data_IF_080933749525
#
_entry.id   IF_080933749525
#
_cell.length_a   1.000
_cell.length_b   1.000
_cell.length_c   1.000
_cell.angle_alpha   90.00
_cell.angle_beta   90.00
_cell.angle_gamma   90.00
#
_symmetry.space_group_name_H-M   'P 1'
#
loop_
_entity.id
_entity.type
_entity.pdbx_description
1 polymer ?
#
# COMPACT_ATOMS: atom_id res chain seq x y z
N UNK A 1 -25.23 -45.26 6.19
CA UNK A 1 -25.34 -44.22 5.21
C UNK A 1 -25.83 -42.50 5.49
N UNK A 2 -25.84 -42.86 7.02
CA UNK A 2 -25.93 -41.64 7.63
C UNK A 2 -24.45 -40.63 7.85
N UNK A 3 -23.58 -40.89 8.45
CA UNK A 3 -22.39 -40.35 9.43
C UNK A 3 -21.33 -39.74 8.33
N UNK A 4 -21.73 -40.02 6.58
CA UNK A 4 -20.77 -39.22 5.91
C UNK A 4 -21.12 -37.92 5.39
N UNK A 5 -22.71 -37.78 5.87
CA UNK A 5 -23.60 -36.55 4.94
C UNK A 5 -23.12 -35.43 6.37
N UNK A 6 -23.18 -35.90 7.36
CA UNK A 6 -22.39 -35.10 8.41
C UNK A 6 -21.10 -34.76 8.45
N UNK A 7 -20.35 -35.46 8.15
CA UNK A 7 -18.94 -34.92 7.62
C UNK A 7 -18.52 -34.07 6.73
N UNK A 8 -19.11 -34.13 5.52
CA UNK A 8 -19.01 -33.10 4.56
C UNK A 8 -19.32 -32.04 4.34
N UNK A 9 -20.95 -31.88 5.31
CA UNK A 9 -21.62 -30.51 5.69
C UNK A 9 -20.84 -29.73 7.13
N UNK A 10 -19.62 -30.05 7.86
CA UNK A 10 -18.92 -29.58 8.95
C UNK A 10 -17.69 -29.25 7.77
N UNK A 11 -16.67 -29.73 6.87
CA UNK A 11 -16.37 -29.08 6.17
C UNK A 11 -16.41 -27.57 4.94
N UNK A 12 -18.13 -27.74 4.90
CA UNK A 12 -18.27 -26.42 3.78
C UNK A 12 -18.58 -25.31 4.78
N UNK A 13 -19.20 -25.72 6.27
CA UNK A 13 -19.59 -24.76 6.98
C UNK A 13 -18.35 -23.58 7.55
N UNK A 14 -17.34 -24.90 7.97
CA UNK A 14 -16.14 -24.42 8.15
C UNK A 14 -14.92 -23.58 6.55
N UNK A 15 -15.12 -23.92 6.04
CA UNK A 15 -14.69 -22.90 4.81
C UNK A 15 -15.28 -21.78 4.23
N UNK A 16 -16.75 -21.77 4.26
CA UNK A 16 -17.71 -20.53 4.52
C UNK A 16 -17.10 -19.51 5.75
N UNK A 17 -16.93 -19.99 6.99
CA UNK A 17 -16.81 -18.85 8.46
C UNK A 17 -15.05 -18.08 8.36
N UNK A 18 -14.20 -18.99 7.33
CA UNK A 18 -12.89 -18.50 7.05
C UNK A 18 -12.75 -17.32 5.49
N UNK A 19 -13.93 -17.75 4.80
CA UNK A 19 -14.25 -16.75 3.61
C UNK A 19 -14.94 -15.30 4.11
N UNK A 20 -16.07 -15.33 5.44
CA UNK A 20 -16.71 -14.48 5.61
C UNK A 20 -15.38 -13.28 6.80
N UNK A 21 -14.43 -13.98 7.09
CA UNK A 21 -13.83 -12.91 8.44
C UNK A 21 -12.86 -12.52 7.43
N UNK A 22 -12.19 -12.90 5.96
CA UNK A 22 -11.44 -12.52 5.52
C UNK A 22 -11.72 -11.16 4.75
N UNK A 23 -13.29 -11.51 4.05
CA UNK A 23 -14.20 -10.46 3.59
C UNK A 23 -14.41 -8.53 4.61
N UNK A 24 -14.75 -9.42 5.67
CA UNK A 24 -15.07 -8.66 6.57
C UNK A 24 -13.67 -7.82 6.50
N UNK A 25 -12.67 -7.99 7.31
CA UNK A 25 -11.27 -7.29 7.52
C UNK A 25 -11.07 -6.32 6.02
N UNK A 26 -10.61 -7.07 4.90
CA UNK A 26 -10.98 -6.38 3.78
C UNK A 26 -11.73 -4.94 3.52
N UNK A 27 -13.00 -5.25 4.03
CA UNK A 27 -14.04 -4.37 3.89
C UNK A 27 -13.95 -3.06 5.04
N UNK A 28 -13.25 -3.23 6.39
CA UNK A 28 -13.09 -2.35 7.55
C UNK A 28 -11.91 -1.56 7.03
N UNK A 29 -10.31 -2.45 6.46
CA UNK A 29 -9.19 -1.69 6.28
C UNK A 29 -9.79 -0.20 4.47
N UNK A 30 -10.45 -1.25 3.76
CA UNK A 30 -11.06 0.32 3.18
C UNK A 30 -11.71 0.76 3.08
N UNK A 31 -12.90 1.10 3.87
CA UNK A 31 -13.04 1.88 4.54
C UNK A 31 -11.85 3.16 5.32
N UNK A 32 -11.53 2.20 6.25
CA UNK A 32 -10.61 3.06 7.11
C UNK A 32 -9.71 4.12 6.17
N UNK A 33 -9.06 3.57 5.19
CA UNK A 33 -8.49 4.05 3.89
C UNK A 33 -9.17 5.27 3.47
N UNK A 34 -10.62 4.66 2.84
CA UNK A 34 -11.30 6.18 2.62
C UNK A 34 -11.81 6.95 3.59
N UNK A 35 -11.78 6.85 4.56
CA UNK A 35 -11.92 7.86 5.43
C UNK A 35 -10.59 8.99 5.75
N UNK A 36 -9.59 8.15 5.72
CA UNK A 36 -8.34 8.75 5.83
C UNK A 36 -7.93 9.66 4.60
N UNK A 37 -8.21 9.38 3.26
CA UNK A 37 -8.23 10.21 2.21
C UNK A 37 -8.88 11.15 2.02
N UNK A 38 -9.85 11.33 2.55
CA UNK A 38 -10.72 12.41 3.05
C UNK A 38 -10.17 13.45 3.93
N UNK A 39 -9.62 12.86 5.07
CA UNK A 39 -8.61 13.57 5.94
C UNK A 39 -7.60 14.40 5.17
N UNK A 40 -6.98 13.43 4.22
CA UNK A 40 -5.56 13.76 3.59
C UNK A 40 -6.20 14.97 2.63
N UNK A 41 -7.33 14.91 1.68
CA UNK A 41 -8.05 16.06 1.27
C UNK A 41 -8.23 17.17 1.85
N UNK A 42 -9.00 17.38 2.92
CA UNK A 42 -9.25 18.41 3.77
C UNK A 42 -7.92 18.94 4.27
N UNK A 43 -7.07 18.38 4.65
CA UNK A 43 -5.64 18.89 4.36
C UNK A 43 -5.44 20.14 3.69
N UNK A 44 -4.87 19.04 2.57
CA UNK A 44 -4.54 19.70 1.12
C UNK A 44 -5.10 20.76 0.96
N UNK A 45 -6.37 20.63 0.98
CA UNK A 45 -7.03 22.07 0.43
C UNK A 45 -6.94 23.39 1.13
N UNK A 46 -6.73 22.86 2.72
CA UNK A 46 -6.73 23.71 3.70
C UNK A 46 -5.28 24.73 3.38
N UNK A 47 -4.39 23.80 3.36
CA UNK A 47 -2.76 23.85 3.23
C UNK A 47 -2.15 23.70 2.09
N UNK A 48 -2.50 23.41 0.77
CA UNK A 48 -1.83 23.65 -0.32
C UNK A 48 -2.62 24.62 -1.44
N UNK A 49 -1.87 25.22 -1.64
CA UNK A 49 -1.84 26.66 -2.73
C UNK A 49 -2.35 26.15 -3.60
N UNK A 50 -3.98 26.49 -3.80
CA UNK A 50 -4.56 25.58 -5.13
C UNK A 50 -5.32 24.30 -4.54
N UNK A 51 -5.13 24.09 -3.47
CA UNK A 51 -5.62 22.75 -2.37
C UNK A 51 -5.10 21.27 -2.85
N UNK A 52 -6.18 19.92 -2.70
CA UNK A 52 -5.56 18.97 -2.92
C UNK A 52 -5.28 18.29 -4.71
N UNK A 53 -6.52 19.16 -5.08
CA UNK A 53 -6.12 19.11 -7.01
C UNK A 53 -4.68 19.74 -7.67
N UNK A 54 -4.12 20.57 -6.82
CA UNK A 54 -3.25 21.13 -7.65
C UNK A 54 -1.99 20.43 -7.10
N UNK A 55 -2.33 19.76 -5.60
CA UNK A 55 -1.05 18.82 -5.26
C UNK A 55 -1.01 17.72 -5.68
N UNK A 56 -2.22 17.18 -6.41
CA UNK A 56 -1.98 15.94 -7.59
C UNK A 56 -1.48 16.48 -8.74
N UNK A 57 -2.04 17.89 -9.33
CA UNK A 57 -1.13 17.90 -10.62
C UNK A 57 0.24 18.09 -10.74
N UNK A 58 0.75 19.09 -9.78
CA UNK A 58 2.30 19.03 -9.51
C UNK A 58 2.99 17.77 -9.09
N UNK A 59 2.17 16.92 -8.42
CA UNK A 59 2.71 15.50 -8.34
C UNK A 59 2.94 14.73 -9.71
N UNK A 60 1.83 14.72 -10.60
CA UNK A 60 2.01 13.91 -11.70
C UNK A 60 3.00 14.93 -12.71
N UNK A 61 2.98 16.24 -12.63
CA UNK A 61 4.22 16.73 -13.34
C UNK A 61 5.42 16.38 -12.88
N UNK A 62 5.93 16.54 -11.65
CA UNK A 62 7.07 16.13 -11.23
C UNK A 62 7.61 14.90 -10.85
N UNK A 63 6.73 13.39 -10.77
CA UNK A 63 7.12 11.95 -9.87
C UNK A 63 6.89 11.40 -11.77
N UNK A 64 7.97 10.74 -11.72
CA UNK A 64 7.97 10.11 -13.08
C UNK A 64 7.48 8.91 -12.62
N UNK A 65 6.72 7.85 -12.94
CA UNK A 65 7.11 6.05 -12.98
C UNK A 65 7.92 5.77 -14.00
N UNK A 66 9.13 5.69 -13.99
CA UNK A 66 9.90 5.75 -15.05
C UNK A 66 9.81 4.19 -15.39
N UNK A 67 10.64 3.84 -16.96
CA UNK A 67 10.34 2.62 -17.83
C UNK A 67 11.36 1.27 -17.21
N UNK A 68 12.09 1.80 -16.00
CA UNK A 68 12.93 0.95 -15.00
C UNK A 68 11.97 0.29 -14.01
N UNK A 69 11.99 0.88 -13.60
CA UNK A 69 10.88 0.80 -12.10
C UNK A 69 9.97 -0.02 -12.81
N UNK A 70 8.61 0.29 -13.92
CA UNK A 70 7.86 -0.25 -14.84
C UNK A 70 8.63 -1.72 -15.25
N UNK A 71 9.55 -1.99 -15.98
CA UNK A 71 10.28 -3.21 -16.48
C UNK A 71 10.49 -4.24 -15.65
N UNK A 72 11.05 -3.57 -14.08
CA UNK A 72 11.20 -4.41 -13.31
C UNK A 72 9.92 -4.92 -12.26
N UNK A 73 8.96 -4.67 -12.72
CA UNK A 73 7.41 -4.93 -11.81
C UNK A 73 7.62 -4.34 -10.38
N UNK A 74 8.30 -2.99 -9.88
CA UNK A 74 8.00 -2.17 -9.10
C UNK A 74 6.84 -1.55 -8.60
N UNK A 75 5.57 -2.45 -8.53
CA UNK A 75 4.35 -2.32 -7.76
C UNK A 75 4.13 -2.62 -6.21
N UNK A 76 3.41 -1.09 -5.76
CA UNK A 76 3.05 -1.33 -4.53
C UNK A 76 2.99 0.35 -4.05
N UNK A 77 2.29 0.09 -2.96
CA UNK A 77 1.92 1.51 -1.88
C UNK A 77 3.12 1.82 -1.17
N UNK A 78 3.80 3.06 -1.42
CA UNK A 78 4.34 3.83 -0.47
C UNK A 78 3.94 5.05 -0.19
N UNK A 79 4.22 5.12 1.34
CA UNK A 79 4.23 6.44 2.16
C UNK A 79 4.73 7.35 2.26
N UNK A 80 4.42 8.33 1.66
CA UNK A 80 5.05 9.74 1.83
C UNK A 80 5.05 10.40 3.06
N UNK A 81 5.37 10.51 4.25
CA UNK A 81 5.52 11.25 5.30
C UNK A 81 6.26 12.49 5.75
N UNK A 82 5.51 13.80 5.99
CA UNK A 82 6.15 15.00 6.08
C UNK A 82 5.95 15.89 6.97
N UNK A 83 6.37 16.79 7.21
CA UNK A 83 5.95 18.22 8.07
C UNK A 83 6.17 19.47 7.15
N UNK A 84 4.95 20.21 7.29
CA UNK A 84 4.74 21.79 6.86
C UNK A 84 4.42 22.15 7.98
N UNK A 85 5.24 23.46 8.85
CA UNK A 85 5.19 24.04 9.92
C UNK A 85 4.25 25.16 9.52
N UNK A 86 3.38 25.23 10.51
CA UNK A 86 2.30 26.73 10.63
C UNK A 86 3.03 28.22 9.37
N UNK A 87 4.08 28.20 9.47
CA UNK A 87 4.40 29.30 9.01
C UNK A 87 4.44 29.02 7.36
N UNK A 88 4.58 27.80 6.79
CA UNK A 88 4.55 27.44 5.39
C UNK A 88 5.80 26.38 5.54
N UNK A 89 7.17 26.71 6.20
CA UNK A 89 8.30 26.09 5.91
C UNK A 89 8.32 24.56 5.88
N UNK A 90 8.89 23.89 5.38
CA UNK A 90 9.26 22.33 4.96
C UNK A 90 9.71 21.69 6.36
N UNK A 91 9.29 20.85 7.06
CA UNK A 91 9.85 20.49 8.51
C UNK A 91 10.59 18.75 7.80
N UNK A 92 10.22 17.74 8.79
CA UNK A 92 10.95 16.76 8.28
C UNK A 92 10.26 15.43 6.84
N UNK A 93 11.30 14.92 6.35
CA UNK A 93 10.58 13.93 5.30
C UNK A 93 11.51 12.60 5.56
N UNK A 94 10.31 11.86 5.36
CA UNK A 94 10.83 9.84 5.65
C UNK A 94 9.68 9.54 4.70
N UNK A 95 10.01 8.04 3.98
CA UNK A 95 9.65 7.57 2.68
C UNK A 95 9.31 6.02 3.89
N UNK A 96 7.12 5.48 4.39
CA UNK A 96 7.42 4.34 4.48
C UNK A 96 7.17 2.93 3.53
N UNK A 97 7.43 2.14 3.72
CA UNK A 97 7.39 1.39 2.77
C UNK A 97 8.19 1.66 1.00
N UNK A 98 9.11 1.70 1.38
CA UNK A 98 9.72 2.23 0.43
C UNK A 98 10.24 1.30 -1.20
N UNK A 99 9.57 1.73 -2.27
CA UNK A 99 9.36 0.70 -3.51
C UNK A 99 10.55 0.44 -4.32
N UNK A 100 11.36 1.43 -4.49
CA UNK A 100 12.70 1.79 -5.12
C UNK A 100 13.84 3.04 -4.98
N UNK A 101 14.99 3.39 -4.87
CA UNK A 101 15.74 4.15 -4.75
C UNK A 101 15.64 5.35 -5.87
N UNK A 102 15.03 4.58 -7.02
CA UNK A 102 14.25 5.98 -7.85
C UNK A 102 13.47 6.74 -7.86
N UNK A 103 12.30 5.69 -7.13
CA UNK A 103 10.85 6.28 -6.69
C UNK A 103 11.16 7.40 -5.45
N UNK A 104 11.65 6.57 -4.56
CA UNK A 104 12.23 7.22 -3.46
C UNK A 104 12.69 8.89 -3.60
N UNK A 105 13.84 8.83 -4.75
CA UNK A 105 14.30 10.04 -4.76
C UNK A 105 13.39 11.02 -5.47
N UNK A 106 12.80 10.78 -6.31
CA UNK A 106 11.67 11.17 -7.16
C UNK A 106 10.41 11.66 -6.34
N UNK A 107 10.08 11.27 -4.91
CA UNK A 107 9.28 11.75 -3.95
C UNK A 107 9.80 12.49 -3.30
N UNK A 108 10.63 12.44 -2.58
CA UNK A 108 12.09 13.48 -2.13
C UNK A 108 11.99 14.84 -2.72
N UNK A 109 12.23 14.86 -3.65
CA UNK A 109 12.56 15.76 -4.93
C UNK A 109 11.28 16.87 -4.76
N UNK A 110 10.10 15.93 -5.56
CA UNK A 110 8.81 16.42 -5.15
C UNK A 110 8.34 17.49 -3.64
N UNK A 111 8.76 17.08 -2.95
CA UNK A 111 8.30 17.25 -1.22
C UNK A 111 9.15 18.83 -1.42
N UNK A 112 10.37 18.68 -1.83
CA UNK A 112 11.20 20.00 -1.72
C UNK A 112 10.68 20.83 -2.75
N UNK A 113 10.60 20.34 -3.97
CA UNK A 113 10.04 21.31 -4.88
C UNK A 113 8.43 22.05 -4.42
N UNK A 114 7.75 21.71 -3.29
CA UNK A 114 6.68 22.27 -2.50
C UNK A 114 6.73 23.35 -1.69
N UNK A 115 8.11 23.67 -1.37
CA UNK A 115 8.66 24.76 -0.18
C UNK A 115 7.59 26.00 -0.50
N UNK A 116 7.55 26.51 -1.71
CA UNK A 116 6.85 27.83 -1.56
C UNK A 116 5.31 27.66 -2.24
N UNK A 117 4.90 26.22 -1.80
CA UNK A 117 3.36 26.28 -2.06
C UNK A 117 2.30 25.81 -0.91
N UNK A 118 3.05 26.17 0.32
CA UNK A 118 1.83 26.09 1.31
C UNK A 118 1.55 27.49 2.09
N UNK A 119 0.21 27.18 2.56
CA UNK A 119 -0.13 28.03 2.74
C UNK A 119 -0.03 28.19 4.49
N UNK A 120 -0.03 29.32 5.71
CA UNK A 120 0.35 28.98 7.05
C UNK A 120 -1.16 28.65 7.51
N UNK A 121 -0.76 27.98 8.44
CA UNK A 121 -1.96 27.54 9.65
C UNK A 121 -2.12 27.90 11.01
N UNK A 122 -3.29 27.86 11.90
CA UNK A 122 -3.07 28.40 13.04
C UNK A 122 -2.97 27.16 14.04
N UNK A 123 -3.45 26.17 13.67
CA UNK A 123 -2.87 24.62 14.55
C UNK A 123 -2.31 23.69 14.10
N UNK A 124 -1.56 22.87 14.95
CA UNK A 124 -0.18 22.03 14.82
C UNK A 124 -0.52 20.92 13.91
N UNK A 125 -2.24 20.66 14.50
CA UNK A 125 -3.00 19.37 13.62
C UNK A 125 -2.61 19.39 12.18
N UNK A 126 -2.38 20.60 11.45
CA UNK A 126 -2.26 21.00 10.11
C UNK A 126 -0.72 20.46 9.54
N UNK A 127 0.16 20.29 10.17
CA UNK A 127 1.73 20.09 10.06
C UNK A 127 1.82 18.74 9.56
N UNK A 128 1.46 17.96 10.36
CA UNK A 128 1.51 16.52 9.55
C UNK A 128 1.04 15.69 8.87
N UNK A 129 1.53 15.20 7.56
CA UNK A 129 0.67 14.48 6.37
C UNK A 129 2.00 13.41 6.41
N UNK A 130 0.50 12.23 6.24
CA UNK A 130 0.51 10.73 5.82
C UNK A 130 0.63 10.61 4.40
N UNK A 131 0.72 10.67 3.03
CA UNK A 131 0.09 10.30 1.80
C UNK A 131 0.60 8.88 1.16
N UNK A 132 -0.57 7.89 1.28
CA UNK A 132 -0.19 6.82 0.50
C UNK A 132 -0.34 7.09 -1.20
N UNK A 133 0.74 6.92 -1.64
CA UNK A 133 1.36 6.59 -3.45
C UNK A 133 0.93 4.89 -3.65
N UNK A 134 0.39 5.36 -4.55
CA UNK A 134 0.12 4.05 -5.25
C UNK A 134 0.72 3.80 -6.65
N UNK A 135 2.01 2.62 -6.87
CA UNK A 135 2.79 3.04 -8.28
C UNK A 135 2.47 1.88 -8.75
N UNK A 136 1.52 1.66 -9.97
CA UNK A 136 1.02 0.26 -10.76
C UNK A 136 0.98 0.65 -12.01
N UNK A 137 0.51 -0.54 -12.96
CA UNK A 137 0.28 -0.87 -14.46
C UNK A 137 -0.82 -1.20 -14.77
N UNK A 138 -1.05 -0.57 -16.18
CA UNK A 138 -2.85 -0.58 -16.16
C UNK A 138 -2.86 -2.03 -16.46
N UNK A 139 -4.07 -2.48 -16.13
CA UNK A 139 -4.81 -4.10 -16.32
C UNK A 139 -4.05 -4.96 -15.36
N UNK A 140 -2.76 -4.71 -14.44
CA UNK A 140 -2.52 -5.59 -13.39
C UNK A 140 -3.91 -5.48 -12.34
N UNK A 141 -4.01 -6.40 -12.16
CA UNK A 141 -4.84 -6.62 -10.75
C UNK A 141 -3.94 -6.48 -9.03
N UNK A 142 -4.29 -5.75 -8.61
CA UNK A 142 -3.78 -5.64 -7.39
C UNK A 142 -4.63 -5.07 -6.42
N UNK A 143 -4.00 -5.40 -4.89
CA UNK A 143 -4.90 -4.44 -3.88
C UNK A 143 -4.19 -3.19 -3.53
N UNK A 144 -3.40 -3.06 -3.80
CA UNK A 144 -2.41 -1.76 -3.60
C UNK A 144 -3.73 -0.41 -3.63
N UNK A 145 -3.80 0.33 -2.82
CA UNK A 145 -4.58 1.53 -2.05
C UNK A 145 -3.70 2.66 -1.44
N UNK A 146 -4.31 3.71 -1.87
CA UNK A 146 -3.85 5.20 -1.63
C UNK A 146 -4.62 6.34 -2.19
N UNK A 147 -3.99 7.88 -1.93
CA UNK A 147 -4.64 8.59 -2.23
C UNK A 147 -4.40 8.95 -3.34
N UNK A 148 -3.08 8.86 -3.92
CA UNK A 148 -2.63 9.28 -5.42
C UNK A 148 -2.14 7.96 -5.98
N UNK A 149 -2.58 7.54 -7.09
CA UNK A 149 -2.52 6.35 -8.23
C UNK A 149 -2.08 6.89 -9.23
N UNK A 150 -0.71 6.40 -9.57
CA UNK A 150 0.15 6.96 -10.34
C UNK A 150 0.46 5.30 -11.33
N UNK A 151 -0.31 5.37 -12.37
CA UNK A 151 -0.42 3.81 -13.30
C UNK A 151 -0.21 4.58 -14.45
N UNK A 152 0.73 3.23 -15.01
CA UNK A 152 1.26 3.46 -16.55
C UNK A 152 0.63 3.09 -17.48
N UNK A 153 0.02 3.61 -18.90
CA UNK A 153 -0.49 3.16 -19.70
C UNK A 153 -0.10 1.95 -20.93
N UNK A 154 1.25 2.01 -20.65
CA UNK A 154 1.87 0.64 -21.27
C UNK A 154 1.68 -0.20 -20.92
N UNK A 155 0.60 -1.10 -21.55
CA UNK A 155 0.39 -2.84 -21.73
C UNK A 155 1.36 -3.38 -21.98
N UNK A 156 1.41 -5.04 -21.07
CA UNK A 156 2.89 -5.50 -21.53
C UNK A 156 3.27 -5.98 -20.89
N UNK A 157 3.80 -5.53 -19.83
CA UNK A 157 4.94 -6.13 -18.63
C UNK A 157 4.75 -7.62 -17.68
N UNK A 158 5.42 -8.19 -18.00
CA UNK A 158 5.40 -9.86 -17.93
C UNK A 158 5.05 -9.82 -16.02
N UNK A 159 4.29 -8.61 -15.61
CA UNK A 159 4.41 -8.82 -14.29
C UNK A 159 3.10 -9.09 -13.31
N UNK A 160 3.61 -9.99 -12.23
CA UNK A 160 2.73 -11.21 -11.56
C UNK A 160 1.43 -10.32 -10.99
N UNK A 161 0.42 -10.72 -11.01
CA UNK A 161 -1.02 -9.73 -9.93
C UNK A 161 -0.71 -10.51 -8.44
N UNK A 162 -1.43 -9.78 -8.19
CA UNK A 162 -1.68 -10.12 -6.57
C UNK A 162 -2.16 -11.87 -6.06
N UNK A 163 -3.39 -12.10 -7.01
CA UNK A 163 -3.37 -13.55 -6.73
C UNK A 163 -2.17 -14.86 -6.72
N UNK A 164 -1.12 -14.47 -7.78
CA UNK A 164 0.08 -15.04 -8.16
C UNK A 164 0.28 -15.40 -7.02
N UNK A 165 1.27 -14.18 -5.92
CA UNK A 165 1.71 -14.10 -4.62
C UNK A 165 0.36 -14.87 -3.71
N UNK A 166 -0.28 -14.57 -3.56
CA UNK A 166 -1.35 -15.35 -2.55
C UNK A 166 -1.41 -16.94 -3.01
N UNK A 167 -1.64 -17.12 -4.20
CA UNK A 167 -0.96 -18.68 -4.22
C UNK A 167 0.11 -19.19 -3.77
N UNK A 168 1.62 -18.68 -4.35
CA UNK A 168 2.80 -18.79 -4.05
C UNK A 168 2.96 -19.08 -2.66
N UNK A 169 2.25 -18.30 -1.78
CA UNK A 169 2.11 -18.08 -0.29
C UNK A 169 1.59 -19.27 0.40
N UNK A 170 0.47 -19.86 -0.30
CA UNK A 170 -0.20 -21.15 0.71
C UNK A 170 0.46 -22.19 0.08
N UNK A 171 1.15 -22.12 -1.26
CA UNK A 171 1.94 -23.75 -1.67
C UNK A 171 2.85 -23.77 -0.70
N UNK A 172 3.81 -22.68 -0.30
CA UNK A 172 5.25 -22.70 0.35
C UNK A 172 5.08 -22.76 1.65
N UNK A 173 3.96 -21.77 2.34
CA UNK A 173 4.05 -21.96 3.41
C UNK A 173 4.36 -22.44 4.77
N UNK A 174 3.98 -24.08 4.51
CA UNK A 174 4.46 -25.52 5.07
C UNK A 174 5.80 -25.83 4.64
N UNK A 175 5.92 -25.93 3.53
CA UNK A 175 7.18 -26.76 2.35
C UNK A 175 8.30 -25.89 2.54
N UNK A 176 8.35 -24.78 2.33
CA UNK A 176 9.81 -23.87 2.02
C UNK A 176 9.12 -22.32 2.70
N UNK A 177 9.47 -21.95 3.69
CA UNK A 177 8.55 -20.99 4.54
C UNK A 177 9.70 -19.85 4.10
N UNK A 178 10.65 -19.51 3.25
CA UNK A 178 11.62 -18.83 2.99
C UNK A 178 11.20 -17.81 1.75
N UNK A 179 10.70 -19.01 0.88
CA UNK A 179 9.79 -18.75 -0.77
C UNK A 179 8.55 -18.27 0.00
N UNK A 180 7.22 -18.38 0.87
CA UNK A 180 6.49 -18.21 1.55
C UNK A 180 6.72 -16.75 2.39
N UNK A 181 7.84 -16.33 2.89
CA UNK A 181 8.22 -15.13 2.75
C UNK A 181 8.49 -14.32 1.87
N UNK A 182 8.92 -14.54 1.23
CA UNK A 182 9.32 -13.70 -0.30
C UNK A 182 7.56 -13.44 -1.11
N UNK A 183 6.87 -14.19 -1.02
CA UNK A 183 5.66 -13.68 -1.76
C UNK A 183 4.76 -12.82 -0.48
N UNK A 184 4.56 -12.94 0.54
CA UNK A 184 4.37 -12.13 1.63
C UNK A 184 4.98 -10.74 1.58
N UNK A 185 6.17 -10.38 1.29
CA UNK A 185 6.95 -9.47 0.88
C UNK A 185 6.61 -8.46 0.42
N UNK A 186 6.00 -9.17 -1.01
CA UNK A 186 5.60 -8.86 -2.28
C UNK A 186 3.96 -8.22 -1.86
N UNK A 187 3.22 -9.17 -1.04
CA UNK A 187 1.92 -8.53 -1.02
C UNK A 187 2.29 -7.62 0.19
N UNK A 188 3.08 -7.51 1.01
CA UNK A 188 2.66 -6.31 2.11
C UNK A 188 3.07 -5.16 1.34
N UNK A 189 4.54 -5.10 0.61
CA UNK A 189 4.69 -3.94 -0.43
C UNK A 189 3.55 -3.76 -1.19
N UNK A 190 2.82 -4.46 -1.91
CA UNK A 190 1.86 -3.50 -2.61
C UNK A 190 0.86 -3.06 -1.96
N UNK A 191 0.01 -4.10 -0.52
CA UNK A 191 -0.37 -3.01 0.68
C UNK A 191 -0.08 -3.37 1.69
N UNK A 192 0.46 -2.47 2.08
CA UNK A 192 1.21 -1.96 3.53
C UNK A 192 0.21 -1.79 4.92
N UNK A 193 -1.34 -2.08 4.54
CA UNK A 193 -2.41 -1.68 5.62
C UNK A 193 -2.89 -3.07 5.71
N UNK A 194 -2.73 -4.23 5.20
CA UNK A 194 -3.06 -5.57 4.90
C UNK A 194 -2.87 -6.20 6.45
N UNK A 195 -3.34 -6.04 7.36
CA UNK A 195 -2.65 -6.89 9.06
C UNK A 195 -2.92 -8.31 8.39
N UNK A 196 -3.89 -9.05 7.58
CA UNK A 196 -3.81 -10.31 7.62
C UNK A 196 -2.19 -10.81 6.92
N UNK A 197 -1.75 -10.13 5.74
CA UNK A 197 0.09 -9.78 5.46
C UNK A 197 0.59 -9.77 6.60
N UNK A 198 0.72 -9.16 7.53
CA UNK A 198 1.19 -8.90 8.39
C UNK A 198 1.20 -10.03 9.45
N UNK A 199 0.16 -9.79 10.31
CA UNK A 199 0.02 -10.98 11.08
C UNK A 199 0.19 -12.55 10.44
N UNK A 200 0.09 -12.89 8.84
CA UNK A 200 0.57 -14.08 8.82
C UNK A 200 2.51 -14.17 8.12
N UNK A 201 2.97 -12.73 8.46
CA UNK A 201 4.70 -13.07 8.27
C UNK A 201 5.11 -13.21 9.03
N UNK A 202 4.43 -12.20 10.73
CA UNK A 202 4.80 -12.73 11.87
C UNK A 202 5.03 -13.96 12.64
N UNK A 203 3.74 -14.47 11.66
CA UNK A 203 3.54 -16.28 12.38
C UNK A 203 4.32 -16.87 11.64
N UNK A 204 4.78 -16.99 10.14
CA UNK A 204 6.14 -17.52 10.06
C UNK A 204 7.64 -17.13 10.31
N UNK A 205 7.62 -15.82 10.97
CA UNK A 205 9.00 -15.81 11.75
C UNK A 205 9.65 -16.39 12.94
N UNK A 206 8.28 -16.64 13.53
CA UNK A 206 7.96 -16.88 14.79
C UNK A 206 8.48 -18.38 14.86
N UNK A 207 7.58 -19.45 13.87
CA UNK A 207 7.79 -20.82 13.66
C UNK A 207 9.31 -20.77 13.20
N UNK A 208 10.44 -19.94 12.83
CA UNK A 208 11.70 -20.22 12.34
C UNK A 208 12.50 -19.83 14.14
N UNK A 209 12.24 -19.40 14.85
CA UNK A 209 13.06 -19.23 16.29
C UNK A 209 12.39 -20.53 17.05
N UNK A 210 11.81 -21.08 17.21
CA UNK A 210 11.28 -22.40 17.81
C UNK A 210 12.22 -23.77 16.85
N UNK A 211 12.53 -23.78 15.76
CA UNK A 211 12.76 -24.78 15.12
C UNK A 211 14.68 -24.27 15.09
N UNK A 212 15.10 -23.93 15.98
CA UNK A 212 16.98 -23.68 16.15
C UNK A 212 17.02 -24.32 18.11
#
# INVERSE_FOLDING_TARGET
MSKVKVILLLFVALAHSSQLTAQSVSESVSKALLENNKVIKTMLDYRYKGGSGAFERDFFVHVDYNKISRQSCTIGTTIMMFTVHCDGTLGEFNIINPLNDHLNSQLQKFFLMTKDNWNECQNSDYEYFEIPIVFTIEGLETDAIGFITHYDEEIGYPCKNDSYFKEEFQKFKEKKPKKALKALDELIRRNPYNDLYINEKDNLLSGFKESK
#
